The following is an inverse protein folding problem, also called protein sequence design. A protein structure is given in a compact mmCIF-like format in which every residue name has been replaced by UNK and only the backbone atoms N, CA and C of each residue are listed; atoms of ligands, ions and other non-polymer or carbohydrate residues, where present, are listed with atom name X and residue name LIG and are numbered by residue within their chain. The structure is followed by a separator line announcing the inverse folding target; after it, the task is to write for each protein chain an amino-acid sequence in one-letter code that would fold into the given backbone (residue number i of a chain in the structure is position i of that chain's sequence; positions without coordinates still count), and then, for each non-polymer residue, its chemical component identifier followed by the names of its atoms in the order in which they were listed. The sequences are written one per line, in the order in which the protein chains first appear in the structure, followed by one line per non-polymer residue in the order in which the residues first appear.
data_IF_275043997673
#
_entry.id   IF_275043997673
#
_cell.length_a   1.000
_cell.length_b   1.000
_cell.length_c   1.000
_cell.angle_alpha   90.00
_cell.angle_beta   90.00
_cell.angle_gamma   90.00
#
_symmetry.space_group_name_H-M   'P 1'
#
loop_
_entity.id
_entity.type
_entity.pdbx_description
1 polymer ?
#
# COMPACT_ATOMS: atom_id res chain seq x y z
N UNK A 1 12.64 5.91 -26.22
CA UNK A 1 11.86 5.52 -25.21
C UNK A 1 10.88 6.38 -24.42
N UNK A 2 9.88 6.70 -24.92
CA UNK A 2 8.60 7.60 -24.08
C UNK A 2 9.02 6.99 -22.64
N UNK A 3 9.14 7.81 -22.05
CA UNK A 3 8.87 8.20 -20.42
C UNK A 3 6.98 8.50 -20.43
N UNK A 4 6.90 8.10 -19.60
CA UNK A 4 5.38 8.75 -18.80
C UNK A 4 4.14 7.57 -19.59
N UNK A 5 4.49 6.55 -19.82
CA UNK A 5 3.58 6.03 -19.90
C UNK A 5 3.29 4.52 -19.23
N UNK A 6 4.14 4.34 -17.88
CA UNK A 6 3.99 3.41 -16.91
C UNK A 6 2.60 3.30 -16.28
N UNK A 7 2.09 2.11 -16.38
CA UNK A 7 0.82 1.82 -15.16
C UNK A 7 1.65 1.08 -14.18
N UNK A 8 2.66 1.30 -13.54
CA UNK A 8 3.15 0.40 -12.32
C UNK A 8 3.72 1.62 -11.04
N UNK A 9 2.85 1.29 -10.19
CA UNK A 9 2.98 1.94 -9.08
C UNK A 9 4.95 1.38 -8.33
N UNK A 10 5.40 2.49 -8.35
CA UNK A 10 6.74 2.52 -7.41
C UNK A 10 6.16 3.04 -5.86
N UNK A 11 5.67 3.98 -6.06
CA UNK A 11 5.24 4.44 -4.26
C UNK A 11 3.82 5.17 -4.15
N UNK A 12 3.79 5.23 -3.12
CA UNK A 12 1.78 6.06 -3.04
C UNK A 12 2.63 6.50 -1.34
N UNK A 13 1.25 7.47 -0.87
CA UNK A 13 0.76 8.32 0.21
C UNK A 13 0.58 6.55 1.07
N UNK A 14 1.42 7.30 2.28
CA UNK A 14 1.27 6.74 3.63
C UNK A 14 1.41 7.23 5.10
N UNK A 15 0.77 7.16 5.85
CA UNK A 15 0.92 7.66 7.11
C UNK A 15 2.06 7.10 7.93
N UNK A 16 2.06 7.92 8.89
CA UNK A 16 3.37 7.79 9.91
C UNK A 16 2.89 7.19 10.64
N UNK A 17 1.60 7.56 11.39
CA UNK A 17 1.09 7.29 12.69
C UNK A 17 -0.36 6.33 12.68
N UNK A 18 -0.44 5.27 12.99
CA UNK A 18 -1.63 4.46 12.76
C UNK A 18 -2.63 4.39 13.98
N UNK A 19 -2.25 4.08 15.34
CA UNK A 19 -3.10 3.83 16.79
C UNK A 19 -1.95 4.01 17.74
N UNK A 20 -2.59 4.90 18.69
CA UNK A 20 -2.09 4.82 19.73
C UNK A 20 -2.59 2.88 20.76
N UNK A 21 -1.93 2.51 21.15
CA UNK A 21 -3.10 1.53 22.15
C UNK A 21 -1.96 1.16 23.23
N UNK A 22 -2.55 1.17 24.59
CA UNK A 22 -2.34 0.86 25.65
C UNK A 22 -1.02 -0.28 25.41
N UNK A 23 -0.95 -1.35 24.61
CA UNK A 23 0.02 -2.41 24.44
C UNK A 23 1.19 -1.99 23.73
N UNK A 24 1.02 -0.70 22.74
CA UNK A 24 2.41 -0.83 21.35
C UNK A 24 1.50 -0.11 20.59
N UNK A 25 2.85 0.89 20.48
CA UNK A 25 1.93 1.94 19.05
C UNK A 25 2.18 1.73 17.79
N UNK A 26 1.25 1.86 17.18
CA UNK A 26 1.49 1.38 15.42
C UNK A 26 1.86 2.30 14.47
N UNK A 27 3.02 2.58 14.30
CA UNK A 27 3.58 3.57 13.38
C UNK A 27 4.61 3.15 12.15
N UNK A 28 4.35 3.63 11.16
CA UNK A 28 5.87 3.39 10.00
C UNK A 28 6.91 3.45 10.48
N UNK A 29 8.06 3.02 10.47
CA UNK A 29 9.65 3.50 10.73
C UNK A 29 10.51 3.53 9.40
N UNK A 30 10.43 4.86 8.71
CA UNK A 30 10.98 5.15 7.51
C UNK A 30 12.58 4.71 7.99
N UNK A 31 13.18 3.57 6.64
CA UNK A 31 14.23 2.76 6.87
C UNK A 31 14.74 1.67 7.73
N UNK A 32 13.26 1.44 8.32
CA UNK A 32 13.59 0.06 9.30
C UNK A 32 13.11 -0.95 8.26
N UNK A 33 14.09 -2.37 8.14
CA UNK A 33 14.15 -3.24 7.55
C UNK A 33 13.76 -4.41 8.05
N UNK A 34 13.07 -4.57 9.54
CA UNK A 34 12.72 -6.04 10.26
C UNK A 34 11.67 -6.68 9.78
N UNK A 35 11.84 -7.62 9.02
CA UNK A 35 10.34 -8.41 8.75
C UNK A 35 10.06 -9.37 9.57
N UNK A 36 10.22 -8.99 11.04
CA UNK A 36 9.32 -9.86 12.07
C UNK A 36 8.51 -8.91 12.27
N UNK A 37 8.14 -7.55 11.92
CA UNK A 37 7.67 -6.37 12.15
C UNK A 37 7.43 -5.60 10.92
N UNK A 38 6.19 -6.60 9.99
CA UNK A 38 5.67 -5.73 8.50
C UNK A 38 5.25 -4.66 8.69
N UNK A 39 4.25 -4.85 9.41
CA UNK A 39 3.30 -3.40 9.66
C UNK A 39 4.02 -2.03 9.85
N UNK A 40 5.65 -1.93 10.43
CA UNK A 40 6.46 -0.97 10.28
C UNK A 40 7.04 -0.68 9.55
N UNK A 41 7.08 -1.33 8.18
CA UNK A 41 8.24 -1.07 7.01
C UNK A 41 7.11 -0.59 6.29
N UNK A 42 7.60 0.58 5.26
CA UNK A 42 6.64 1.83 4.78
C UNK A 42 6.11 0.96 3.48
N UNK A 43 5.83 -0.01 3.36
CA UNK A 43 5.62 -1.36 2.17
C UNK A 43 4.02 -1.42 2.24
N UNK A 44 3.56 -1.27 0.75
CA UNK A 44 2.23 -2.24 0.98
C UNK A 44 2.06 -3.14 -0.33
N UNK A 45 0.83 -3.94 -1.07
CA UNK A 45 0.69 -4.38 -1.79
C UNK A 45 2.25 -6.02 -1.79
N UNK A 46 2.33 -5.71 -1.03
CA UNK A 46 3.63 -7.20 -0.98
C UNK A 46 3.06 -8.45 -0.24
N UNK A 47 3.61 -9.68 -1.13
CA UNK A 47 3.36 -11.00 -0.45
C UNK A 47 4.60 -11.33 0.01
N UNK A 48 4.24 -12.68 0.91
CA UNK A 48 5.71 -13.18 1.68
C UNK A 48 5.96 -13.79 0.38
N UNK A 49 5.76 -14.50 -0.56
CA UNK A 49 6.73 -14.88 -1.68
C UNK A 49 7.63 -14.32 -2.23
N UNK A 50 7.33 -12.75 -2.25
CA UNK A 50 8.26 -12.30 -2.73
C UNK A 50 9.54 -11.42 -2.05
N UNK A 51 9.13 -11.83 -0.92
CA UNK A 51 10.14 -10.88 0.23
C UNK A 51 11.22 -12.02 0.23
N UNK A 52 12.39 -11.06 0.08
CA UNK A 52 13.72 -12.13 0.74
C UNK A 52 13.92 -12.10 1.67
N UNK A 53 14.09 -12.57 2.71
CA UNK A 53 13.89 -12.94 4.22
C UNK A 53 14.79 -13.79 5.17
N UNK A 54 15.22 -13.94 5.82
CA UNK A 54 15.98 -15.30 6.42
C UNK A 54 14.85 -15.83 7.33
N UNK A 55 13.44 -15.50 7.24
CA UNK A 55 12.53 -15.71 8.07
C UNK A 55 11.01 -15.35 7.14
N UNK A 56 10.16 -16.62 7.05
CA UNK A 56 9.07 -16.15 6.24
C UNK A 56 8.14 -15.10 7.28
N UNK A 57 8.14 -13.79 6.76
CA UNK A 57 7.05 -12.64 7.42
C UNK A 57 5.84 -13.08 7.31
N UNK A 58 5.09 -12.93 8.50
CA UNK A 58 3.71 -13.18 8.93
C UNK A 58 3.01 -11.51 8.01
N UNK A 59 2.81 -12.21 6.62
CA UNK A 59 2.20 -11.07 5.45
C UNK A 59 0.61 -11.09 5.43
N UNK A 60 -0.01 -10.35 6.26
CA UNK A 60 -1.55 -10.19 6.33
C UNK A 60 -2.49 -9.75 5.45
N UNK A 61 -3.44 -10.78 5.11
CA UNK A 61 -4.52 -10.33 4.03
C UNK A 61 -4.62 -9.09 3.42
N UNK A 62 -4.48 -7.92 4.44
CA UNK A 62 -4.83 -6.64 4.06
C UNK A 62 -3.81 -5.53 3.45
N UNK A 63 -2.18 -6.91 3.11
CA UNK A 63 -1.14 -6.21 2.53
C UNK A 63 -1.33 -7.44 1.21
N UNK A 64 -1.68 -8.29 0.38
CA UNK A 64 -1.96 -8.88 -0.31
C UNK A 64 -3.37 -9.03 -1.18
N UNK A 65 -3.05 -8.97 -2.81
CA UNK A 65 -4.39 -8.93 -3.33
C UNK A 65 -5.05 -7.87 -3.41
N UNK A 66 -6.90 -8.07 -3.58
CA UNK A 66 -7.63 -6.82 -3.38
C UNK A 66 -7.35 -6.26 -2.35
N UNK A 67 -7.17 -6.82 -0.97
CA UNK A 67 -7.13 -6.82 0.58
C UNK A 67 -6.02 -5.61 0.28
N UNK A 68 -4.65 -5.14 -0.60
CA UNK A 68 -4.28 -4.65 -0.15
C UNK A 68 -4.61 -3.05 -0.99
N UNK A 69 -5.79 -2.79 -1.44
CA UNK A 69 -5.76 -1.72 -1.42
C UNK A 69 -6.04 -0.35 -0.59
N UNK A 70 -5.73 0.97 -1.46
CA UNK A 70 -5.30 1.98 0.13
C UNK A 70 -6.64 2.43 0.96
N UNK A 71 -6.15 2.66 1.99
CA UNK A 71 -7.70 3.55 2.22
C UNK A 71 -7.69 4.45 2.20
N UNK A 72 -9.12 5.38 2.03
CA UNK A 72 -9.45 6.71 2.33
C UNK A 72 -9.86 7.52 2.94
N UNK A 73 -9.20 8.47 3.76
CA UNK A 73 -9.13 8.79 4.82
C UNK A 73 -9.27 8.34 6.25
N UNK A 74 -8.45 7.44 6.77
CA UNK A 74 -8.22 6.47 7.18
C UNK A 74 -8.22 7.34 8.82
N UNK A 75 -8.92 6.54 9.99
CA UNK A 75 -9.02 7.14 11.12
C UNK A 75 -7.61 6.91 11.44
N UNK A 76 -7.04 7.81 12.33
CA UNK A 76 -5.51 7.39 13.57
C UNK A 76 -6.06 7.42 15.18
N UNK A 77 -7.13 7.74 15.50
CA UNK A 77 -7.78 6.98 16.92
C UNK A 77 -9.85 6.74 16.82
N UNK A 78 -10.03 5.95 17.45
CA UNK A 78 -11.53 5.55 18.20
C UNK A 78 -11.22 4.01 17.15
N UNK A 79 -12.35 3.85 17.02
CA UNK A 79 -13.06 2.01 17.39
C UNK A 79 -13.28 1.50 15.21
N UNK A 80 -13.51 2.83 14.69
CA UNK A 80 -13.76 2.74 13.21
C UNK A 80 -13.32 3.55 12.07
N UNK A 81 -13.06 2.59 10.91
CA UNK A 81 -12.32 2.82 10.13
C UNK A 81 -10.64 3.29 10.14
N UNK A 82 -10.37 2.40 11.09
CA UNK A 82 -9.18 2.54 11.69
C UNK A 82 -8.02 2.74 10.59
N UNK A 83 -6.74 3.45 10.56
CA UNK A 83 -5.36 2.85 9.55
C UNK A 83 -5.25 2.25 9.85
N UNK A 84 -5.11 1.36 8.62
CA UNK A 84 -4.25 -0.33 8.47
C UNK A 84 -2.87 0.38 8.18
N UNK A 85 -1.91 0.03 8.69
CA UNK A 85 -0.48 0.05 8.66
C UNK A 85 -0.21 -1.19 7.61
N UNK A 86 -1.09 -2.00 7.07
CA UNK A 86 -0.56 -2.82 6.01
C UNK A 86 -0.80 -2.06 4.72
N UNK A 87 -1.58 -1.16 4.63
CA UNK A 87 -2.06 -0.39 3.01
C UNK A 87 -1.46 0.98 2.92
N UNK A 88 -1.75 1.38 1.60
CA UNK A 88 -1.58 2.97 1.46
C UNK A 88 -2.78 3.63 1.59
N UNK A 89 -2.35 5.12 2.00
CA UNK A 89 -3.73 5.81 2.90
C UNK A 89 -3.60 7.07 2.09
N UNK A 90 -4.82 7.42 1.72
CA UNK A 90 -5.36 8.44 0.85
C UNK A 90 -5.71 9.59 1.66
N UNK A 91 -4.73 10.55 1.99
CA UNK A 91 -4.96 11.75 3.76
C UNK A 91 -6.53 12.62 2.61
N UNK A 92 -7.24 12.06 1.64
CA UNK A 92 -8.27 13.18 0.57
C UNK A 92 -9.01 12.10 0.42
N UNK A 93 -10.54 12.06 0.28
CA UNK A 93 -11.61 11.53 -0.76
C UNK A 93 -11.52 11.59 -1.59
N UNK A 94 -10.93 11.73 -2.87
CA UNK A 94 -10.35 12.01 -3.96
C UNK A 94 -9.99 10.67 -4.28
N UNK A 95 -8.62 9.88 -3.52
CA UNK A 95 -7.91 8.69 -3.67
C UNK A 95 -6.80 9.31 -3.91
N UNK A 96 -5.45 8.45 -4.07
CA UNK A 96 -4.18 8.39 -3.65
C UNK A 96 -3.39 8.96 -4.40
N UNK A 97 -2.34 10.10 -4.22
CA UNK A 97 -0.74 10.11 -5.39
C UNK A 97 -0.69 8.24 -5.40
N UNK A 98 0.20 8.41 -6.46
CA UNK A 98 0.62 7.77 -6.80
C UNK A 98 2.01 7.71 -7.80
N UNK A 99 3.19 7.67 -7.22
CA UNK A 99 4.61 7.98 -8.08
C UNK A 99 4.68 6.34 -9.14
N UNK A 100 4.78 6.37 -9.98
CA UNK A 100 4.53 5.27 -11.67
C UNK A 100 6.04 5.30 -11.49
N UNK A 101 6.52 4.27 -11.89
CA UNK A 101 8.00 4.21 -12.13
C UNK A 101 8.46 3.99 -13.38
N UNK A 102 7.66 5.10 -13.84
CA UNK A 102 8.44 6.63 -14.82
C UNK A 102 8.37 7.55 -14.33
N UNK A 103 8.50 7.74 -13.30
CA UNK A 103 8.61 8.62 -12.73
C UNK A 103 7.06 10.20 -12.87
N UNK A 104 6.43 9.90 -13.34
CA UNK A 104 5.33 10.77 -13.65
C UNK A 104 4.44 10.01 -12.42
N UNK A 105 3.77 11.58 -11.55
CA UNK A 105 2.63 11.35 -10.33
C UNK A 105 1.34 10.95 -10.46
N UNK A 106 0.41 10.10 -10.87
CA UNK A 106 -1.49 9.96 -10.85
C UNK A 106 -2.21 10.12 -9.79
N UNK A 107 -2.97 10.87 -9.69
CA UNK A 107 -4.14 10.45 -8.66
C UNK A 107 -4.88 9.70 -9.34
N UNK A 108 -4.77 8.22 -8.31
CA UNK A 108 -5.79 7.26 -8.69
C UNK A 108 -6.52 7.13 -8.12
N UNK A 109 -7.54 6.90 -8.49
CA UNK A 109 -9.46 7.45 -8.03
C UNK A 109 -9.71 6.18 -6.74
N UNK A 110 -10.38 7.26 -6.17
CA UNK A 110 -10.28 6.26 -4.71
C UNK A 110 -11.48 4.84 -4.98
N UNK A 111 -12.33 4.90 -5.96
CA UNK A 111 -13.30 4.40 -6.99
C UNK A 111 -12.66 2.97 -7.85
N UNK A 112 -10.97 2.83 -7.74
CA UNK A 112 -10.27 1.99 -8.19
C UNK A 112 -11.07 0.43 -7.58
N UNK A 113 -11.10 -0.40 -8.25
CA UNK A 113 -11.07 -1.87 -7.57
C UNK A 113 -9.79 -2.54 -6.88
N UNK A 114 -9.89 -3.40 -5.62
CA UNK A 114 -8.41 -3.91 -5.42
C UNK A 114 -8.11 -4.45 -5.79
N UNK A 115 -8.15 -5.23 -6.84
CA UNK A 115 -7.97 -6.21 -8.11
C UNK A 115 -7.19 -5.03 -8.83
N UNK A 116 -7.67 -4.21 -9.69
CA UNK A 116 -6.80 -3.08 -10.10
C UNK A 116 -5.64 -2.51 -9.80
N UNK A 117 -6.05 -2.48 -8.45
CA UNK A 117 -4.73 -1.57 -7.77
C UNK A 117 -3.54 -2.62 -7.32
N UNK A 118 -3.89 -4.07 -6.75
CA UNK A 118 -3.28 -4.73 -6.99
C UNK A 118 -2.72 -4.96 -8.55
N UNK A 119 -2.72 -5.05 -9.36
CA UNK A 119 -2.30 -5.52 -10.71
C UNK A 119 -1.32 -4.26 -10.86
N UNK A 120 -1.60 -2.89 -10.75
CA UNK A 120 -0.65 -2.14 -10.82
C UNK A 120 0.26 -1.86 -10.04
N UNK A 121 0.56 -2.45 -8.80
CA UNK A 121 1.70 -2.56 -8.02
C UNK A 121 2.34 -3.94 -8.14
N UNK A 122 1.99 -5.12 -8.89
CA UNK A 122 2.64 -6.63 -9.13
C UNK A 122 2.42 -6.62 -10.61
N UNK A 123 3.29 -5.66 -11.66
CA UNK A 123 2.68 -5.66 -12.91
C UNK A 123 3.63 -7.23 -13.38
N UNK A 124 4.33 -8.17 -12.39
CA UNK A 124 5.23 -9.09 -13.34
C UNK A 124 4.27 -10.68 -13.27
N UNK A 125 3.08 -9.98 -12.76
CA UNK A 125 2.12 -11.43 -12.38
C UNK A 125 1.53 -11.42 -14.13
N UNK A 126 1.27 -10.72 -14.41
CA UNK A 126 0.81 -10.61 -16.54
C UNK A 126 -0.75 -10.20 -15.54
N UNK A 127 -1.27 -9.11 -14.73
CA UNK A 127 -1.99 -8.49 -14.36
C UNK A 127 -2.62 -7.48 -15.38
N UNK A 128 -3.45 -7.43 -15.86
CA UNK A 128 -4.02 -6.72 -16.61
C UNK A 128 -4.82 -5.73 -15.96
N UNK A 129 -4.63 -4.59 -15.81
CA UNK A 129 -5.86 -3.38 -15.19
C UNK A 129 -7.01 -3.46 -15.75
N UNK A 130 -7.81 -3.26 -14.68
CA UNK A 130 -9.32 -3.27 -14.91
C UNK A 130 -9.69 -2.15 -15.72
N UNK A 131 -11.00 -2.51 -16.16
CA UNK A 131 -11.72 -1.08 -16.92
C UNK A 131 -11.95 0.16 -16.06
N UNK A 132 -11.78 0.15 -14.51
CA UNK A 132 -11.76 1.25 -13.80
C UNK A 132 -10.02 2.30 -13.20
N UNK A 133 -8.99 2.05 -13.99
CA UNK A 133 -7.74 2.39 -13.92
C UNK A 133 -8.03 3.70 -14.41
#
# INVERSE_FOLDING_TARGET
MSDGLSNTIAFAEKQAIFRATVTYNEFNIYGYGHTGFFGHIPVFAAESAGLVTGVTPAVPAAAVGAGSKFQVVPAIDGTENLANWYQAHAPRPGGILAAMADGSVRLVSAGVSGETWWAACTPRARDTLGGDW
#
